data_IF_374461501146
#
_entry.id   IF_374461501146
#
_cell.length_a   1.000
_cell.length_b   1.000
_cell.length_c   1.000
_cell.angle_alpha   90.00
_cell.angle_beta   90.00
_cell.angle_gamma   90.00
#
_symmetry.space_group_name_H-M   'P 1'
#
loop_
_entity.id
_entity.type
_entity.pdbx_description
1 polymer ?
#
# COMPACT_ATOMS: atom_id res chain seq x y z
N UNK A 1 7.54 8.15 -12.83
CA UNK A 1 8.14 8.50 -10.98
C UNK A 1 8.21 7.56 -10.11
N UNK A 2 9.06 6.86 -9.46
CA UNK A 2 8.55 5.84 -8.49
C UNK A 2 7.97 6.42 -7.53
N UNK A 3 7.52 7.40 -6.98
CA UNK A 3 6.85 7.48 -6.14
C UNK A 3 5.07 7.30 -6.57
N UNK A 4 4.60 7.64 -7.54
CA UNK A 4 3.41 7.78 -8.29
C UNK A 4 3.51 5.82 -8.23
N UNK A 5 4.09 5.33 -9.17
CA UNK A 5 4.32 3.36 -9.38
C UNK A 5 3.47 3.01 -7.59
N UNK A 6 4.44 3.65 -7.04
CA UNK A 6 4.05 2.92 -5.49
C UNK A 6 2.39 3.14 -5.02
N UNK A 7 2.01 4.38 -5.29
CA UNK A 7 1.07 5.27 -4.89
C UNK A 7 0.05 4.14 -5.62
N UNK A 8 0.40 3.81 -6.73
CA UNK A 8 -0.75 3.23 -7.44
C UNK A 8 -0.90 1.81 -7.42
N UNK A 9 0.20 1.53 -7.39
CA UNK A 9 0.29 -0.17 -6.52
C UNK A 9 -0.39 -0.21 -5.34
N UNK A 10 -0.38 0.73 -4.47
CA UNK A 10 -1.10 0.51 -3.00
C UNK A 10 -2.51 0.77 -3.21
N UNK A 11 -3.03 1.46 -4.43
CA UNK A 11 -4.19 1.84 -4.69
C UNK A 11 -4.97 0.26 -5.09
N UNK A 12 -4.23 -0.28 -5.82
CA UNK A 12 -4.99 -1.61 -6.85
C UNK A 12 -4.95 -2.54 -5.12
N UNK A 13 -3.90 -2.45 -4.56
CA UNK A 13 -4.02 -3.89 -3.30
C UNK A 13 -4.74 -3.59 -2.30
N UNK A 14 -5.34 -1.92 -2.38
CA UNK A 14 -6.58 -1.96 -1.51
C UNK A 14 -8.09 -2.21 -1.77
N UNK A 15 -8.27 -1.52 -3.10
CA UNK A 15 -9.17 -1.45 -3.78
C UNK A 15 -10.33 -2.53 -3.63
N UNK A 16 -11.42 -2.49 -4.85
CA UNK A 16 -12.33 -4.17 -4.46
C UNK A 16 -12.43 -4.40 -5.68
N UNK A 17 -11.67 -3.46 -6.81
CA UNK A 17 -12.23 -4.19 -8.32
C UNK A 17 -10.59 -5.18 -8.57
N UNK A 18 -10.80 -5.00 -10.29
CA UNK A 18 -9.71 -5.76 -10.39
C UNK A 18 -8.78 -5.17 -11.88
N UNK A 19 -9.06 -3.85 -11.53
CA UNK A 19 -8.04 -2.96 -12.59
C UNK A 19 -6.84 -2.55 -12.26
N UNK A 20 -6.16 -2.77 -12.93
CA UNK A 20 -4.99 -2.44 -12.56
C UNK A 20 -5.14 -0.70 -12.92
N UNK A 21 -4.09 -0.29 -12.14
CA UNK A 21 -3.58 1.77 -12.69
C UNK A 21 -2.61 1.46 -13.27
N UNK A 22 -2.45 2.71 -13.76
CA UNK A 22 -1.04 2.87 -14.72
C UNK A 22 0.00 2.23 -14.83
N UNK A 23 0.40 2.19 -13.49
CA UNK A 23 1.96 1.40 -12.80
C UNK A 23 1.44 0.66 -11.41
N UNK A 24 0.03 0.23 -11.39
CA UNK A 24 -0.14 -0.58 -10.95
C UNK A 24 0.53 -2.06 -10.99
N UNK A 25 -0.43 -3.16 -9.47
CA UNK A 25 -0.37 -4.20 -9.91
C UNK A 25 -1.48 -4.97 -9.22
N UNK A 26 -2.41 -6.18 -9.65
CA UNK A 26 -3.47 -6.77 -9.08
C UNK A 26 -3.10 -8.16 -8.59
N UNK A 27 -3.76 -9.11 -8.86
CA UNK A 27 -4.16 -10.37 -8.53
C UNK A 27 -3.23 -11.16 -9.87
N UNK A 28 -3.37 -10.93 -11.29
CA UNK A 28 -2.32 -11.15 -12.12
C UNK A 28 -1.13 -10.83 -11.46
N UNK A 29 -0.58 -9.86 -11.15
CA UNK A 29 1.24 -9.85 -10.74
C UNK A 29 1.07 -10.76 -9.76
N UNK A 30 0.07 -10.64 -8.15
CA UNK A 30 1.01 -11.55 -7.31
C UNK A 30 1.05 -12.62 -7.41
N UNK A 31 -0.16 -13.20 -8.25
CA UNK A 31 -0.68 -14.67 -7.99
C UNK A 31 0.83 -15.63 -9.15
N UNK A 32 1.41 -14.46 -10.70
CA UNK A 32 2.70 -14.94 -10.73
C UNK A 32 3.75 -14.65 -9.92
N UNK A 33 4.29 -14.46 -8.53
CA UNK A 33 5.20 -14.48 -7.63
C UNK A 33 5.94 -16.15 -7.34
N UNK A 34 6.85 -15.86 -7.30
CA UNK A 34 7.83 -17.30 -6.74
C UNK A 34 6.90 -17.86 -5.30
N UNK A 35 6.34 -16.50 -4.32
CA UNK A 35 5.63 -17.24 -3.38
C UNK A 35 4.47 -16.49 -3.42
N UNK A 36 3.44 -16.92 -4.47
CA UNK A 36 1.97 -16.31 -4.80
C UNK A 36 0.96 -15.87 -3.58
N UNK A 37 0.16 -14.74 -4.02
CA UNK A 37 -0.80 -14.64 -2.81
C UNK A 37 -1.78 -13.67 -3.92
N UNK A 38 -2.45 -13.01 -3.49
CA UNK A 38 -4.05 -12.05 -3.86
C UNK A 38 -3.43 -10.43 -3.25
N UNK A 39 -4.24 -10.13 -4.13
CA UNK A 39 -4.34 -8.39 -3.31
C UNK A 39 -5.33 -8.54 -2.17
N UNK A 40 -4.75 -7.72 -1.54
CA UNK A 40 -6.29 -7.70 -0.12
C UNK A 40 -6.96 -7.75 -0.33
N UNK A 41 -7.84 -6.81 -1.38
CA UNK A 41 -9.26 -6.37 -2.03
C UNK A 41 -9.70 -5.30 -0.57
N UNK A 42 -9.32 -4.93 0.48
CA UNK A 42 -9.75 -4.39 1.80
C UNK A 42 -8.56 -3.31 1.55
N UNK A 43 -9.03 -2.80 2.82
CA UNK A 43 -8.29 -1.63 3.82
C UNK A 43 -6.97 -2.17 4.54
N UNK A 44 -5.73 -2.03 4.77
CA UNK A 44 -4.77 -2.25 4.96
C UNK A 44 -4.71 -2.24 6.91
N UNK A 45 -4.58 -3.01 7.51
CA UNK A 45 -4.84 -3.51 8.68
C UNK A 45 -3.17 -3.56 9.12
N UNK A 46 -2.61 -3.27 8.75
CA UNK A 46 -0.97 -3.25 9.54
C UNK A 46 -0.07 -2.54 8.20
N UNK A 47 0.54 -1.51 8.95
CA UNK A 47 1.39 -0.83 7.70
C UNK A 47 2.29 -1.75 7.66
N UNK A 48 2.70 -2.94 8.05
CA UNK A 48 3.89 -4.01 7.46
C UNK A 48 3.33 -4.54 6.18
N UNK A 49 2.32 -4.70 5.51
CA UNK A 49 1.70 -4.78 4.61
C UNK A 49 2.37 -4.22 3.15
N UNK A 50 2.78 -2.89 3.49
CA UNK A 50 3.28 -2.46 2.41
C UNK A 50 4.18 -3.32 1.34
N UNK A 51 5.62 -4.25 2.45
CA UNK A 51 6.29 -5.10 2.43
C UNK A 51 5.99 -5.50 1.00
N UNK A 52 4.09 -6.24 0.70
CA UNK A 52 4.40 -7.05 -0.36
C UNK A 52 4.25 -6.73 -1.40
N UNK A 53 3.97 -4.93 -1.25
CA UNK A 53 3.12 -4.47 -2.70
C UNK A 53 4.40 -3.90 -3.68
N UNK A 54 4.30 -4.01 -4.68
CA UNK A 54 4.88 -4.29 -6.01
C UNK A 54 5.79 -2.45 -5.77
N UNK A 55 6.96 -2.74 -6.24
CA UNK A 55 7.98 -1.83 -5.92
C UNK A 55 8.71 -1.68 -4.32
N UNK A 56 8.10 -1.85 -3.22
CA UNK A 56 8.37 -1.54 -2.16
C UNK A 56 9.56 -1.94 -1.34
N UNK A 57 10.68 -2.10 -1.95
CA UNK A 57 12.04 -2.33 -0.90
C UNK A 57 11.96 -2.02 0.30
N UNK A 58 12.61 -2.97 0.89
CA UNK A 58 13.35 -2.75 2.29
C UNK A 58 13.85 -1.28 2.80
N UNK A 59 14.37 -0.64 1.75
CA UNK A 59 14.79 0.67 1.84
C UNK A 59 13.36 2.04 2.24
N UNK A 60 12.88 1.53 0.66
CA UNK A 60 11.26 2.53 0.80
C UNK A 60 10.85 2.40 1.71
N UNK A 61 10.60 1.00 2.30
CA UNK A 61 9.46 0.51 3.56
C UNK A 61 10.25 1.18 4.71
N UNK A 62 11.10 1.42 4.82
CA UNK A 62 11.91 1.47 6.38
C UNK A 62 11.65 3.45 6.00
N UNK A 63 12.06 3.95 5.16
CA UNK A 63 11.96 5.43 5.06
C UNK A 63 10.42 5.80 5.19
N UNK A 64 9.41 5.62 4.83
CA UNK A 64 8.20 5.81 4.30
C UNK A 64 7.56 5.42 6.34
N UNK A 65 7.35 4.11 6.49
CA UNK A 65 7.16 3.71 7.56
C UNK A 65 6.58 4.26 8.54
N UNK A 66 7.55 5.10 9.38
CA UNK A 66 7.54 6.09 10.23
C UNK A 66 6.32 7.24 9.74
N UNK A 67 5.72 7.23 8.83
CA UNK A 67 5.14 8.69 8.33
C UNK A 67 3.88 8.06 7.77
N UNK A 68 3.41 6.69 8.79
CA UNK A 68 1.86 6.18 7.76
C UNK A 68 1.22 5.42 9.08
N UNK A 69 0.15 5.13 9.20
CA UNK A 69 -0.62 4.37 10.08
C UNK A 69 -1.49 3.57 9.24
N UNK A 70 -2.07 2.72 9.77
CA UNK A 70 -3.07 2.05 9.37
C UNK A 70 -3.86 1.95 10.56
N UNK A 71 -5.47 2.50 9.97
CA UNK A 71 -6.60 2.89 11.05
C UNK A 71 -7.94 1.95 10.86
N UNK A 72 -8.57 2.11 12.00
CA UNK A 72 -9.90 1.56 11.78
C UNK A 72 -10.39 2.05 10.18
N UNK A 73 -11.45 1.04 9.69
CA UNK A 73 -12.09 1.02 8.66
C UNK A 73 -13.29 1.84 9.36
N UNK A 74 -13.88 2.74 8.05
CA UNK A 74 -15.18 3.76 8.37
C UNK A 74 -14.76 4.89 9.78
N UNK A 75 -13.62 4.87 10.27
CA UNK A 75 -13.39 5.95 10.29
C UNK A 75 -12.73 6.98 9.69
N UNK A 76 -13.41 8.50 9.81
CA UNK A 76 -12.45 9.61 9.12
C UNK A 76 -11.27 9.89 9.94
N UNK A 77 -10.55 9.91 9.34
CA UNK A 77 -8.35 9.93 9.60
C UNK A 77 -8.87 11.27 9.08
N UNK A 78 -8.07 11.57 10.62
CA UNK A 78 -7.72 13.38 11.13
C UNK A 78 -6.47 13.25 11.47
N UNK A 79 -5.57 13.96 10.48
CA UNK A 79 -4.18 14.39 11.06
C UNK A 79 -4.19 14.95 12.52
N UNK A 80 -3.79 14.76 12.81
CA UNK A 80 -3.00 15.80 14.02
C UNK A 80 -2.36 16.75 13.79
N UNK A 81 -2.11 17.72 13.37
CA UNK A 81 -1.11 18.78 12.94
C UNK A 81 -0.33 19.20 14.11
N UNK A 82 -0.43 19.30 15.43
CA UNK A 82 0.12 19.30 16.59
C UNK A 82 1.09 18.40 16.56
N UNK A 83 0.81 17.08 15.96
CA UNK A 83 1.42 15.92 16.49
C UNK A 83 2.59 15.43 15.32
N UNK A 84 2.67 16.52 14.52
CA UNK A 84 3.58 16.48 13.32
C UNK A 84 5.22 16.54 13.60
N UNK A 85 5.73 16.16 13.72
CA UNK A 85 7.69 16.53 13.22
C UNK A 85 8.08 17.12 12.17
N UNK A 86 8.50 18.04 12.32
CA UNK A 86 9.50 18.94 11.32
C UNK A 86 10.17 17.59 10.15
#
# INVERSE_FOLDING_TARGET
>A
NKGAAIADAVADFIDRDYSTEAHGAEDNFYTGLTTPFRTAGAPIASVSELRAIDGVTKEIYARIAPFLCAREVNKRVEINANALTP
#
